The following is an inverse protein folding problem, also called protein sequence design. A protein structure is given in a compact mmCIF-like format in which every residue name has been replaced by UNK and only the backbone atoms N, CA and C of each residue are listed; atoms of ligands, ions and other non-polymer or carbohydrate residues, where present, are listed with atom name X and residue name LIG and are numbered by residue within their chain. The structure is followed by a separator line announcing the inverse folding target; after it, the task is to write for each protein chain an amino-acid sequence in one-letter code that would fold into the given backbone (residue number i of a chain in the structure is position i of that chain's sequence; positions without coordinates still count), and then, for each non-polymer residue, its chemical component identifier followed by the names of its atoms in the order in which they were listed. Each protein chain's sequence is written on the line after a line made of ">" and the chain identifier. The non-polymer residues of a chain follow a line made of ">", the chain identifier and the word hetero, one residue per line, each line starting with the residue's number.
data_IF_104223441574
#
_entry.id   IF_104223441574
#
_cell.length_a   1.000
_cell.length_b   1.000
_cell.length_c   1.000
_cell.angle_alpha   90.00
_cell.angle_beta   90.00
_cell.angle_gamma   90.00
#
_symmetry.space_group_name_H-M   'P 1'
#
loop_
_entity.id
_entity.type
_entity.pdbx_description
1 polymer ?
#
# COMPACT_ATOMS: atom_id res chain seq x y z
N UNK A 1 -5.21 -9.31 0.63
CA UNK A 1 -4.72 -10.07 -0.33
C UNK A 1 -5.86 -11.39 -0.60
N UNK A 2 -6.71 -11.94 -1.36
CA UNK A 2 -7.55 -13.19 -1.37
C UNK A 2 -6.82 -14.37 -2.51
N UNK A 3 -5.65 -13.82 -3.48
CA UNK A 3 -4.77 -15.24 -4.18
C UNK A 3 -4.09 -15.71 -3.31
N UNK A 4 -3.66 -16.58 -2.47
CA UNK A 4 -2.67 -17.39 -1.93
C UNK A 4 -0.91 -17.39 -2.62
N UNK A 5 -1.13 -17.51 -4.34
CA UNK A 5 0.34 -17.32 -4.48
C UNK A 5 0.81 -16.13 -4.79
N UNK A 6 -0.19 -15.48 -4.74
CA UNK A 6 0.68 -13.68 -4.58
C UNK A 6 1.21 -13.58 -3.72
N UNK A 7 0.73 -14.09 -2.42
CA UNK A 7 1.20 -13.98 -0.87
C UNK A 7 2.73 -14.87 -0.76
N UNK A 8 2.34 -16.36 -1.73
CA UNK A 8 4.00 -17.39 -1.37
C UNK A 8 4.79 -15.86 -2.39
N UNK A 9 4.80 -15.93 -3.76
CA UNK A 9 5.09 -15.12 -4.63
C UNK A 9 5.86 -13.87 -3.67
N UNK A 10 5.67 -12.50 -2.98
CA UNK A 10 5.67 -12.10 -1.79
C UNK A 10 6.50 -12.10 -1.03
N UNK A 11 5.98 -12.91 -0.33
CA UNK A 11 6.83 -13.68 0.88
C UNK A 11 8.52 -14.39 0.30
N UNK A 12 8.37 -15.01 -0.99
CA UNK A 12 9.71 -15.12 -1.52
C UNK A 12 10.46 -14.32 -1.62
N UNK A 13 10.08 -12.98 -2.84
CA UNK A 13 10.92 -12.12 -3.16
C UNK A 13 11.04 -11.36 -1.72
N UNK A 14 10.46 -11.08 -0.68
CA UNK A 14 10.98 -10.57 0.32
C UNK A 14 11.55 -11.30 1.34
N UNK A 15 12.40 -12.56 0.96
CA UNK A 15 13.19 -13.57 1.80
C UNK A 15 12.58 -13.45 3.31
N UNK A 16 11.13 -13.48 3.38
CA UNK A 16 10.69 -13.74 4.84
C UNK A 16 10.71 -15.46 5.17
N UNK A 17 11.00 -15.19 6.50
CA UNK A 17 11.45 -16.64 6.81
C UNK A 17 10.29 -17.00 8.20
N UNK A 18 9.44 -16.39 8.80
CA UNK A 18 8.50 -16.36 9.43
C UNK A 18 6.94 -16.53 8.93
N UNK A 19 6.79 -17.52 9.63
CA UNK A 19 5.36 -17.90 9.13
C UNK A 19 3.66 -16.99 8.87
N UNK A 20 3.89 -17.34 7.33
CA UNK A 20 2.25 -15.67 7.35
C UNK A 20 1.04 -16.74 7.01
N UNK A 21 0.16 -16.30 7.83
CA UNK A 21 -1.46 -17.02 7.36
C UNK A 21 -2.18 -15.93 7.07
N UNK A 22 -3.00 -16.60 6.13
CA UNK A 22 -4.36 -15.37 5.66
C UNK A 22 -5.51 -15.73 6.66
N UNK A 23 -5.83 -14.56 6.86
CA UNK A 23 -7.12 -13.97 7.63
C UNK A 23 -8.33 -13.65 6.32
N UNK A 24 -8.37 -13.96 5.68
CA UNK A 24 -9.49 -13.29 4.67
C UNK A 24 -10.97 -13.42 4.93
N UNK A 25 -10.87 -14.06 5.92
CA UNK A 25 -12.35 -14.21 6.65
C UNK A 25 -12.56 -13.52 7.82
N UNK A 26 -11.27 -12.70 8.18
CA UNK A 26 -11.45 -11.89 9.36
C UNK A 26 -11.48 -12.97 11.01
N UNK A 27 -11.28 -14.39 10.78
CA UNK A 27 -11.68 -14.95 11.95
C UNK A 27 -10.56 -14.87 13.49
N UNK A 28 -9.12 -14.38 13.00
CA UNK A 28 -8.19 -13.96 13.23
C UNK A 28 -8.40 -12.77 14.14
N UNK A 29 -8.96 -11.78 13.23
CA UNK A 29 -8.81 -10.08 13.33
C UNK A 29 -9.77 -10.11 14.28
N UNK A 30 -11.10 -11.26 14.29
CA UNK A 30 -12.71 -10.97 15.30
C UNK A 30 -11.77 -11.34 16.39
N UNK A 31 -11.42 -12.58 16.38
CA UNK A 31 -10.49 -13.89 18.45
C UNK A 31 -9.76 -12.65 18.53
N UNK A 32 -8.30 -11.46 18.20
CA UNK A 32 -8.16 -10.70 19.35
C UNK A 32 -9.04 -9.41 19.26
N UNK A 33 -10.00 -9.40 18.66
CA UNK A 33 -11.03 -8.08 18.98
C UNK A 33 -10.32 -6.60 18.27
N UNK A 34 -9.68 -7.16 17.22
CA UNK A 34 -8.38 -6.22 16.84
C UNK A 34 -9.77 -5.07 16.00
N UNK A 35 -9.18 -3.79 15.73
CA UNK A 35 -9.87 -2.72 14.70
C UNK A 35 -9.20 -1.83 14.36
N UNK A 36 -7.17 -2.08 14.46
CA UNK A 36 -6.46 -1.12 13.73
C UNK A 36 -5.40 -1.80 13.02
N UNK A 37 -4.77 -1.34 12.25
CA UNK A 37 -3.94 -1.64 10.84
C UNK A 37 -2.41 -0.75 11.22
N UNK A 38 -1.35 -1.17 10.97
CA UNK A 38 -1.06 -2.61 12.30
C UNK A 38 -0.94 -2.34 13.21
N UNK A 39 -1.47 -3.79 13.41
CA UNK A 39 -1.53 -4.48 14.82
C UNK A 39 -0.77 -5.62 15.42
N UNK A 40 0.23 -5.29 16.27
CA UNK A 40 1.57 -6.16 16.78
C UNK A 40 0.80 -6.74 18.13
N UNK A 41 0.40 -7.89 18.54
CA UNK A 41 0.29 -8.79 20.21
C UNK A 41 1.40 -9.32 20.33
N UNK A 42 2.23 -9.15 21.38
CA UNK A 42 3.28 -10.13 21.95
C UNK A 42 2.65 -11.15 23.15
N UNK A 43 2.96 -12.07 22.38
CA UNK A 43 2.32 -13.57 23.49
C UNK A 43 3.26 -13.95 24.19
N UNK A 44 2.76 -14.57 25.64
CA UNK A 44 4.41 -15.58 26.02
C UNK A 44 4.24 -16.99 25.53
N UNK A 45 4.82 -18.18 26.19
CA UNK A 45 4.88 -19.43 25.39
C UNK A 45 4.05 -20.11 26.66
N UNK A 46 3.13 -19.15 27.78
CA UNK A 46 1.85 -19.85 28.42
C UNK A 46 0.37 -19.30 26.98
N UNK A 47 0.76 -18.40 26.37
CA UNK A 47 -0.41 -17.83 25.26
C UNK A 47 -1.01 -17.18 25.74
N UNK A 48 -0.50 -16.14 26.62
CA UNK A 48 -1.21 -14.98 27.18
C UNK A 48 -0.29 -13.81 26.56
N UNK A 49 -1.47 -12.96 26.50
CA UNK A 49 -0.87 -11.78 25.82
C UNK A 49 -0.73 -10.38 26.96
N UNK A 50 1.15 -10.57 26.37
CA UNK A 50 1.79 -9.27 27.50
C UNK A 50 1.48 -8.06 26.77
N UNK A 51 1.69 -7.62 25.53
CA UNK A 51 1.92 -6.63 25.22
C UNK A 51 0.82 -6.41 23.99
N UNK A 52 -0.10 -5.06 23.98
CA UNK A 52 -0.31 -4.63 22.49
C UNK A 52 0.33 -3.75 21.64
N UNK A 53 0.15 -3.54 21.24
CA UNK A 53 0.58 -1.78 19.94
C UNK A 53 -0.30 -1.56 18.73
N UNK A 54 -1.16 -0.61 19.03
CA UNK A 54 -1.63 -0.63 17.38
C UNK A 54 -0.96 0.82 16.93
N UNK A 55 -1.04 0.89 15.13
CA UNK A 55 -0.30 1.36 14.37
C UNK A 55 0.92 1.70 14.28
N UNK A 56 1.38 2.11 13.54
CA UNK A 56 3.00 2.36 13.28
C UNK A 56 3.68 3.08 14.84
N UNK A 57 4.88 3.01 14.65
CA UNK A 57 6.19 3.16 15.64
C UNK A 57 6.29 2.11 16.84
N UNK A 58 6.50 2.37 18.00
CA UNK A 58 6.83 1.61 19.24
C UNK A 58 7.68 0.47 19.24
N UNK A 59 8.48 0.55 17.81
CA UNK A 59 9.40 -0.53 17.66
C UNK A 59 10.50 -0.77 19.26
N UNK A 60 10.84 0.13 19.61
CA UNK A 60 12.26 0.04 20.79
C UNK A 60 11.26 -0.44 21.48
N UNK A 61 10.05 -0.21 22.35
CA UNK A 61 9.51 -0.52 23.32
C UNK A 61 9.02 -2.14 23.43
N UNK A 62 8.46 -2.16 21.78
CA UNK A 62 8.45 -3.62 21.32
C UNK A 62 9.51 -4.30 21.56
N UNK A 63 10.73 -3.68 20.80
CA UNK A 63 11.95 -4.68 21.15
C UNK A 63 12.50 -5.27 22.71
N UNK A 64 12.43 -4.11 23.78
CA UNK A 64 11.91 -4.21 25.24
C UNK A 64 11.30 -5.38 25.51
N UNK A 65 10.39 -5.50 25.09
CA UNK A 65 9.06 -6.05 25.56
C UNK A 65 9.33 -6.97 25.54
N UNK A 66 10.20 -7.70 24.04
CA UNK A 66 10.63 -9.05 23.49
C UNK A 66 12.03 -9.40 24.62
N UNK A 67 12.88 -8.64 24.84
CA UNK A 67 13.88 -8.94 25.41
C UNK A 67 12.95 -9.48 27.06
N UNK A 68 12.38 -8.96 27.30
CA UNK A 68 12.00 -9.02 28.66
C UNK A 68 11.55 -10.58 28.87
N UNK A 69 10.33 -11.07 28.16
CA UNK A 69 9.84 -12.29 28.15
C UNK A 69 10.99 -13.32 27.29
N UNK A 70 12.06 -12.28 27.04
CA UNK A 70 13.00 -14.16 26.80
C UNK A 70 13.64 -14.03 27.82
N UNK A 71 14.01 -12.78 29.04
CA UNK A 71 14.87 -13.07 30.11
C UNK A 71 13.93 -14.14 31.32
N UNK A 72 12.63 -14.10 30.81
CA UNK A 72 11.95 -14.80 32.22
C UNK A 72 12.43 -16.34 32.07
N UNK A 73 13.33 -16.61 30.81
CA UNK A 73 13.33 -18.24 30.95
C UNK A 73 14.89 -18.50 30.40
N UNK A 74 15.62 -16.94 30.37
CA UNK A 74 17.47 -17.21 30.07
C UNK A 74 17.84 -15.82 30.68
N UNK A 75 19.21 -15.55 30.30
CA UNK A 75 19.55 -14.63 30.78
C UNK A 75 19.15 -13.34 29.64
N UNK A 76 19.02 -12.11 30.11
CA UNK A 76 18.69 -10.76 29.36
C UNK A 76 19.86 -10.94 27.97
N UNK A 77 19.47 -10.49 27.06
CA UNK A 77 20.08 -10.61 26.13
C UNK A 77 20.68 -8.66 25.99
N UNK A 78 21.85 -9.18 25.65
CA UNK A 78 23.28 -7.83 26.28
C UNK A 78 23.45 -7.23 25.20
N UNK A 79 23.14 -7.36 23.98
CA UNK A 79 23.36 -6.69 22.54
C UNK A 79 21.98 -5.75 22.61
N UNK A 80 22.88 -4.25 21.75
CA UNK A 80 22.61 -3.41 21.32
C UNK A 80 21.13 -3.45 20.60
N UNK A 81 19.81 -2.92 21.14
CA UNK A 81 18.50 -2.65 20.68
C UNK A 81 18.72 -2.58 19.42
N UNK A 82 18.17 -2.94 18.08
CA UNK A 82 18.00 -2.73 16.31
C UNK A 82 17.05 -2.06 16.13
N UNK A 83 15.87 -2.25 17.06
CA UNK A 83 14.64 -1.04 16.33
C UNK A 83 14.98 0.69 16.52
N UNK A 84 14.49 0.84 16.04
CA UNK A 84 14.73 3.06 16.47
C UNK A 84 12.99 3.05 15.82
N UNK A 85 12.25 4.49 16.57
CA UNK A 85 11.19 4.86 16.46
C UNK A 85 11.26 5.49 15.58
N UNK A 86 11.85 6.05 14.98
CA UNK A 86 12.17 6.86 13.51
C UNK A 86 10.92 6.23 12.43
N UNK A 87 9.61 6.70 12.82
CA UNK A 87 8.82 6.64 11.91
C UNK A 87 8.95 7.80 10.88
N UNK A 88 8.71 7.75 9.44
CA UNK A 88 9.11 9.30 8.92
C UNK A 88 7.69 10.25 8.85
N UNK A 89 7.48 11.06 9.33
CA UNK A 89 6.57 12.50 9.63
C UNK A 89 5.59 12.25 8.29
N UNK A 90 4.52 11.60 8.44
CA UNK A 90 3.39 12.16 7.46
C UNK A 90 2.91 13.38 7.33
N UNK A 91 3.45 14.09 6.19
CA UNK A 91 2.85 15.55 6.32
C UNK A 91 1.04 15.75 5.89
N UNK A 92 0.66 16.68 6.91
CA UNK A 92 -0.39 16.64 7.06
C UNK A 92 -1.32 16.75 5.81
N UNK A 93 -0.78 17.30 4.62
CA UNK A 93 -1.10 17.85 3.20
C UNK A 93 -0.38 16.74 2.15
N UNK A 94 -0.46 15.45 2.71
CA UNK A 94 -0.17 14.21 1.92
C UNK A 94 -1.50 13.58 1.43
N UNK A 95 -1.24 13.32 -0.14
CA UNK A 95 -2.59 13.00 -0.32
C UNK A 95 -2.90 11.24 0.42
N UNK A 96 -3.89 11.28 0.67
CA UNK A 96 -4.25 9.72 1.74
C UNK A 96 -4.27 8.44 1.03
N UNK A 97 -4.15 7.65 0.99
CA UNK A 97 -4.12 6.23 0.50
C UNK A 97 -5.77 6.48 -0.47
N UNK A 98 -5.89 6.04 -1.69
CA UNK A 98 -6.71 5.99 -2.58
C UNK A 98 -7.10 4.59 -3.06
N UNK A 99 -8.59 4.18 -2.87
CA UNK A 99 -8.87 2.92 -3.44
C UNK A 99 -10.04 2.95 -4.84
N UNK A 100 -9.35 2.21 -5.90
CA UNK A 100 -10.10 2.74 -7.22
C UNK A 100 -11.32 1.57 -7.55
N UNK A 101 -11.43 0.69 -6.15
CA UNK A 101 -12.81 -0.14 -6.78
C UNK A 101 -13.95 0.40 -5.84
N UNK A 102 -15.17 0.27 -6.27
CA UNK A 102 -16.64 0.85 -5.99
C UNK A 102 -16.91 0.91 -4.45
N UNK A 103 -16.31 -0.48 -3.78
CA UNK A 103 -16.50 -0.66 -2.68
C UNK A 103 -15.86 0.43 -1.09
N UNK A 104 -14.35 1.33 -2.17
CA UNK A 104 -13.86 2.07 -0.80
C UNK A 104 -13.57 3.23 -1.91
N UNK A 105 -13.74 3.26 -3.46
CA UNK A 105 -13.36 4.94 -3.58
C UNK A 105 -13.90 5.95 -3.21
N UNK A 106 -13.25 6.88 -3.16
CA UNK A 106 -13.51 7.76 -2.64
C UNK A 106 -13.09 9.56 -3.97
N UNK A 107 -13.70 10.67 -3.68
CA UNK A 107 -12.80 11.49 -4.66
C UNK A 107 -12.69 11.33 -5.91
N UNK A 108 -13.37 10.42 -6.31
CA UNK A 108 -13.71 10.59 -8.16
C UNK A 108 -14.88 10.88 -8.43
N UNK A 109 -14.27 12.25 -9.30
CA UNK A 109 -15.20 13.22 -9.90
C UNK A 109 -14.90 13.67 -11.18
N UNK A 110 -16.03 13.51 -12.14
CA UNK A 110 -16.26 13.65 -13.60
C UNK A 110 -15.58 14.64 -14.43
N UNK A 111 -15.11 15.94 -13.37
CA UNK A 111 -14.51 17.15 -13.60
C UNK A 111 -13.49 17.02 -14.29
N UNK A 112 -12.91 18.01 -15.07
CA UNK A 112 -12.07 18.08 -15.88
C UNK A 112 -10.92 18.79 -15.00
N UNK A 113 -11.45 19.97 -14.01
CA UNK A 113 -10.85 20.68 -12.78
C UNK A 113 -10.77 20.04 -11.63
N UNK A 114 -9.48 19.41 -11.11
CA UNK A 114 -9.58 18.27 -9.92
C UNK A 114 -9.35 19.40 -8.58
N UNK A 115 -10.19 18.93 -7.85
CA UNK A 115 -9.71 19.76 -5.77
C UNK A 115 -8.83 18.51 -5.55
N UNK A 116 -8.18 18.68 -4.78
CA UNK A 116 -7.08 18.70 -3.66
C UNK A 116 -7.62 16.88 -3.83
N UNK A 117 -7.12 16.07 -3.81
CA UNK A 117 -7.18 14.76 -3.80
C UNK A 117 -8.03 13.96 -4.45
N UNK A 118 -8.24 14.98 -5.50
CA UNK A 118 -9.54 14.32 -6.22
C UNK A 118 -8.98 13.56 -7.94
N UNK A 119 -9.48 12.46 -8.14
CA UNK A 119 -8.98 11.97 -9.54
C UNK A 119 -9.66 11.80 -10.31
N UNK A 120 -9.80 11.38 -11.54
CA UNK A 120 -10.66 11.24 -12.38
C UNK A 120 -10.20 10.60 -14.01
N UNK A 121 -11.14 9.63 -14.73
CA UNK A 121 -10.97 8.39 -15.33
C UNK A 121 -11.31 9.85 -17.15
N UNK A 122 -10.85 9.21 -18.24
CA UNK A 122 -11.27 9.41 -19.50
C UNK A 122 -12.61 8.74 -19.83
N UNK A 123 -13.72 9.64 -19.95
CA UNK A 123 -14.99 8.39 -20.71
C UNK A 123 -14.84 7.24 -21.42
N UNK A 124 -15.48 6.53 -21.02
CA UNK A 124 -15.74 5.37 -21.49
C UNK A 124 -14.47 4.69 -22.17
N UNK A 125 -13.05 4.59 -21.20
CA UNK A 125 -12.89 3.71 -21.39
C UNK A 125 -11.76 3.09 -20.20
N UNK A 126 -13.35 2.79 -19.41
CA UNK A 126 -12.85 1.93 -18.07
C UNK A 126 -14.10 1.20 -17.79
N UNK A 127 -13.63 -0.08 -17.18
CA UNK A 127 -15.23 -0.50 -16.34
C UNK A 127 -14.29 -0.69 -14.45
N UNK A 128 -15.24 -0.51 -13.90
CA UNK A 128 -14.90 -0.83 -12.40
C UNK A 128 -15.67 -1.54 -11.97
N UNK A 129 -15.11 -2.24 -10.89
CA UNK A 129 -15.62 -3.52 -10.11
C UNK A 129 -15.26 -2.82 -8.51
N UNK A 130 -15.67 -3.86 -7.65
CA UNK A 130 -15.31 -3.37 -6.30
C UNK A 130 -13.83 -3.60 -5.74
N UNK A 131 -13.35 -3.81 -6.48
CA UNK A 131 -11.87 -3.76 -5.83
C UNK A 131 -10.91 -2.82 -6.44
N UNK A 132 -11.22 -2.35 -7.62
CA UNK A 132 -10.36 -2.02 -9.34
C UNK A 132 -11.00 -1.23 -9.88
N UNK A 133 -10.32 -0.47 -10.47
CA UNK A 133 -10.93 0.12 -12.20
C UNK A 133 -9.78 -0.29 -13.32
N UNK A 134 -10.28 -0.99 -14.32
CA UNK A 134 -9.96 -1.55 -16.05
C UNK A 134 -9.94 -0.65 -16.75
N UNK A 135 -8.78 -0.76 -17.34
CA UNK A 135 -9.02 -0.23 -18.98
C UNK A 135 -9.43 -0.99 -19.72
N UNK A 136 -10.67 -0.49 -21.10
CA UNK A 136 -11.37 -0.91 -21.31
C UNK A 136 -10.67 -0.86 -23.03
N UNK A 137 -9.55 0.23 -23.32
CA UNK A 137 -9.19 0.70 -24.33
C UNK A 137 -7.80 1.09 -24.13
N UNK A 138 -7.07 1.00 -24.84
CA UNK A 138 -5.78 1.70 -25.19
C UNK A 138 -5.83 2.91 -25.59
N UNK A 139 -4.87 3.78 -24.53
CA UNK A 139 -4.69 5.30 -24.13
C UNK A 139 -5.98 5.49 -23.30
N UNK A 140 -5.82 4.57 -22.38
CA UNK A 140 -6.93 4.92 -21.61
C UNK A 140 -6.02 6.12 -20.03
N UNK A 141 -7.18 7.17 -19.66
CA UNK A 141 -6.19 8.22 -19.16
C UNK A 141 -6.81 7.80 -17.23
N UNK A 142 -6.01 8.00 -16.58
CA UNK A 142 -6.22 8.77 -15.18
C UNK A 142 -5.53 9.90 -14.84
N UNK A 143 -6.29 11.05 -14.06
CA UNK A 143 -6.12 11.98 -13.70
C UNK A 143 -5.89 12.13 -12.51
N UNK A 144 -4.73 12.70 -11.73
CA UNK A 144 -4.94 12.99 -10.13
C UNK A 144 -3.99 14.34 -9.93
N UNK A 145 -5.30 14.61 -8.84
CA UNK A 145 -4.32 15.58 -7.98
C UNK A 145 -3.59 15.18 -6.63
N UNK A 146 -2.57 15.08 -6.96
CA UNK A 146 -1.67 14.89 -5.57
C UNK A 146 -0.94 15.83 -4.86
N UNK A 147 -0.76 15.44 -3.61
CA UNK A 147 0.70 16.09 -2.66
C UNK A 147 1.27 15.03 -2.21
N UNK A 148 2.25 14.86 -2.72
CA UNK A 148 3.13 13.63 -2.21
C UNK A 148 5.00 13.80 -2.76
N UNK A 149 5.85 13.40 -2.04
CA UNK A 149 6.89 12.96 -2.78
C UNK A 149 7.19 11.66 -3.94
N UNK A 150 6.72 10.92 -3.33
CA UNK A 150 6.82 9.66 -4.50
C UNK A 150 5.13 8.57 -4.30
N UNK A 151 4.95 8.55 -5.12
CA UNK A 151 3.46 8.30 -5.89
C UNK A 151 4.09 6.48 -6.15
N UNK A 152 3.19 5.33 -5.62
CA UNK A 152 3.02 4.10 -5.78
C UNK A 152 1.90 3.39 -6.63
N UNK A 153 1.21 2.67 -7.06
CA UNK A 153 0.51 2.14 -7.34
C UNK A 153 0.43 0.48 -7.26
N UNK A 154 -0.27 0.09 -7.20
CA UNK A 154 -0.83 -1.28 -6.75
C UNK A 154 -2.00 -1.17 -8.06
N UNK A 155 -1.06 -2.07 -9.22
CA UNK A 155 -1.97 -2.67 -10.69
C UNK A 155 -1.42 -3.91 -10.93
N UNK A 156 -1.94 -4.51 -11.80
CA UNK A 156 -1.79 -5.89 -12.49
C UNK A 156 -2.64 -5.86 -13.82
N UNK A 157 -2.74 -6.69 -14.72
CA UNK A 157 -3.39 -7.02 -15.87
C UNK A 157 -4.62 -7.65 -15.50
N UNK A 158 -5.79 -7.79 -16.38
CA UNK A 158 -6.48 -8.78 -16.72
C UNK A 158 -6.29 -9.89 -17.56
N UNK A 159 -5.48 -9.85 -18.11
CA UNK A 159 -5.10 -10.97 -19.06
C UNK A 159 -3.53 -11.81 -19.04
N UNK A 160 -3.16 -11.34 -17.54
CA UNK A 160 -1.80 -11.26 -17.51
C UNK A 160 -0.53 -11.26 -18.56
N UNK A 161 -0.78 -10.39 -19.47
CA UNK A 161 0.13 -9.91 -20.07
C UNK A 161 1.17 -8.48 -19.44
N UNK A 162 2.11 -8.17 -19.88
CA UNK A 162 2.81 -7.29 -19.54
C UNK A 162 1.81 -5.90 -20.08
N UNK A 163 1.97 -4.70 -19.49
CA UNK A 163 1.03 -3.61 -19.68
C UNK A 163 2.20 -2.75 -19.42
N UNK A 164 1.69 -1.65 -20.32
CA UNK A 164 2.42 -0.13 -19.89
C UNK A 164 1.70 1.03 -19.17
N UNK A 165 2.56 1.72 -18.46
CA UNK A 165 1.84 2.58 -17.64
C UNK A 165 2.84 4.12 -18.01
N UNK A 166 2.07 4.58 -19.28
CA UNK A 166 3.16 6.56 -19.24
C UNK A 166 2.80 7.26 -18.43
N UNK A 167 3.99 7.92 -17.57
CA UNK A 167 3.17 8.63 -16.15
C UNK A 167 4.06 10.23 -16.50
N UNK A 168 2.82 11.29 -16.26
CA UNK A 168 3.52 12.50 -16.09
C UNK A 168 2.78 13.28 -14.97
N UNK A 169 3.96 14.13 -14.71
CA UNK A 169 3.63 14.98 -13.68
C UNK A 169 3.67 16.54 -13.92
N UNK A 170 2.39 17.60 -13.73
CA UNK A 170 2.10 18.97 -14.40
C UNK A 170 2.55 19.02 -15.90
N UNK A 171 2.06 17.68 -16.50
CA UNK A 171 2.10 17.98 -17.85
C UNK A 171 3.89 17.83 -18.86
N UNK A 172 4.68 17.44 -17.80
CA UNK A 172 6.05 16.75 -17.93
C UNK A 172 5.90 15.47 -17.78
N UNK A 173 6.31 14.57 -18.77
CA UNK A 173 6.84 13.33 -18.98
C UNK A 173 7.60 13.05 -18.03
N UNK A 174 7.50 11.86 -16.88
CA UNK A 174 8.45 11.47 -15.68
C UNK A 174 9.04 10.57 -16.53
N UNK A 175 8.16 9.02 -17.10
CA UNK A 175 8.59 7.66 -16.64
C UNK A 175 7.59 7.01 -17.65
N UNK A 176 7.65 6.07 -18.15
CA UNK A 176 6.84 4.59 -18.51
C UNK A 176 7.70 3.59 -17.28
N UNK A 177 6.30 2.81 -16.99
CA UNK A 177 6.13 1.56 -16.01
C UNK A 177 5.85 0.47 -16.77
N UNK A 178 6.46 -0.36 -16.57
CA UNK A 178 5.87 -2.00 -17.39
C UNK A 178 5.27 -2.76 -15.68
N UNK A 179 4.25 -2.61 -16.17
CA UNK A 179 3.18 -4.16 -14.80
C UNK A 179 3.28 -5.25 -15.65
N UNK A 180 4.03 -5.93 -14.87
CA UNK A 180 4.42 -7.32 -15.16
C UNK A 180 4.07 -8.32 -14.12
N UNK A 181 2.39 -7.98 -13.63
CA UNK A 181 1.60 -8.91 -12.59
C UNK A 181 0.95 -8.50 -11.48
N UNK A 182 0.29 -8.58 -10.73
CA UNK A 182 0.48 -7.95 -9.30
C UNK A 182 1.08 -7.68 -8.65
N UNK A 183 1.36 -6.60 -8.05
CA UNK A 183 2.68 -5.86 -7.09
C UNK A 183 2.46 -4.40 -7.07
N UNK A 184 2.91 -3.82 -6.59
CA UNK A 184 2.94 -1.96 -6.13
C UNK A 184 4.38 -1.90 -7.24
N UNK A 185 3.56 -0.80 -7.63
CA UNK A 185 5.07 0.37 -8.56
C UNK A 185 5.26 1.47 -8.18
N UNK A 186 6.37 1.48 -8.36
CA UNK A 186 6.59 3.18 -7.93
C UNK A 186 6.24 3.74 -9.59
N UNK A 187 5.29 4.95 -9.46
CA UNK A 187 5.16 5.74 -10.23
C UNK A 187 5.71 6.99 -10.70
N UNK A 188 5.78 7.90 -9.47
CA UNK A 188 6.41 8.84 -9.60
C UNK A 188 7.61 9.07 -8.18
N UNK A 189 8.80 9.38 -8.01
CA UNK A 189 9.99 9.71 -7.03
C UNK A 189 9.90 11.61 -7.92
N UNK A 190 10.12 12.31 -6.51
CA UNK A 190 10.34 13.81 -6.68
C UNK A 190 11.43 13.67 -5.50
N UNK A 191 12.29 14.66 -5.82
CA UNK A 191 13.42 15.48 -4.83
C UNK A 191 12.63 15.47 -3.64
N UNK A 192 11.67 16.55 -3.86
CA UNK A 192 10.84 17.09 -2.57
C UNK A 192 9.34 16.97 -2.74
N UNK A 193 8.75 17.00 -1.73
CA UNK A 193 7.66 17.16 -1.65
C UNK A 193 6.74 18.19 -2.69
N UNK A 194 5.75 17.62 -3.58
CA UNK A 194 5.32 18.25 -4.34
C UNK A 194 3.82 18.45 -4.35
N UNK A 195 3.11 19.07 -5.09
CA UNK A 195 1.77 19.10 -5.12
C UNK A 195 1.28 19.49 -6.79
N UNK A 196 0.62 18.94 -7.50
CA UNK A 196 -0.14 18.71 -9.01
C UNK A 196 -0.56 17.89 -9.16
N UNK A 197 -0.91 17.87 -10.85
CA UNK A 197 -1.59 17.16 -11.39
C UNK A 197 -0.95 15.53 -11.86
N UNK A 198 -1.02 14.76 -10.74
CA UNK A 198 -0.15 12.89 -11.86
C UNK A 198 -1.54 12.87 -12.86
N UNK A 199 -0.86 12.54 -14.21
CA UNK A 199 -1.74 11.41 -15.24
C UNK A 199 -0.75 10.57 -15.70
N UNK A 200 -2.05 9.45 -15.02
CA UNK A 200 -1.34 8.03 -16.25
C UNK A 200 -2.12 7.82 -17.45
N UNK A 201 -1.50 7.29 -18.82
CA UNK A 201 -1.42 6.70 -19.80
C UNK A 201 -1.40 5.28 -19.69
N UNK A 202 -2.73 4.07 -20.09
CA UNK A 202 -2.86 2.93 -19.70
C UNK A 202 -2.82 2.45 -20.54
N UNK A 203 -2.42 1.15 -21.15
CA UNK A 203 -2.73 0.12 -22.24
C UNK A 203 -3.93 -0.87 -21.38
N UNK A 204 -4.99 -0.82 -22.77
CA UNK A 204 -5.80 -2.19 -22.58
C UNK A 204 -6.05 -3.17 -21.72
N UNK A 205 -6.40 -3.79 -20.67
CA UNK A 205 -6.10 -4.56 -19.63
C UNK A 205 -5.55 -4.38 -18.48
N UNK A 206 -5.21 -2.98 -18.42
CA UNK A 206 -4.18 -2.89 -17.14
C UNK A 206 -5.16 -2.80 -16.04
N UNK A 207 -5.51 -3.19 -14.94
CA UNK A 207 -5.79 -2.50 -13.42
C UNK A 207 -5.45 -2.53 -12.79
N UNK A 208 -6.35 -0.76 -12.01
CA UNK A 208 -5.68 -0.14 -10.91
C UNK A 208 -6.38 -0.39 -10.40
N UNK A 209 -5.73 -0.95 -8.63
CA UNK A 209 -6.55 -1.39 -7.05
C UNK A 209 -6.21 0.05 -6.03
N UNK A 210 -5.30 0.68 -6.30
CA UNK A 210 -4.79 1.38 -5.59
C UNK A 210 -3.48 2.34 -5.46
N UNK A 211 -3.85 3.81 -5.31
CA UNK A 211 -2.93 4.76 -4.91
C UNK A 211 -2.14 5.10 -3.57
N UNK A 212 -0.80 4.60 -3.13
CA UNK A 212 -0.37 5.33 -1.79
C UNK A 212 1.07 6.02 -1.82
N UNK A 213 0.86 6.91 -1.14
CA UNK A 213 1.78 8.07 -1.54
C UNK A 213 2.92 7.97 -0.07
N UNK A 214 3.91 8.32 -0.46
CA UNK A 214 5.32 8.94 0.77
C UNK A 214 5.19 10.44 0.95
N UNK A 215 5.57 10.86 2.37
CA UNK A 215 5.56 12.59 1.94
C UNK A 215 7.43 12.44 1.90
#
# INVERSE_FOLDING_TARGET
>A
ERVPSNVQKATAERGLTYPIALDNGFSTWRAFNNSYWPAGYLIDKEGNVRREHFGEGGYVETEEAIRELLAENSTMPTDALTATNSVPPISRNQTPETYMGTDRAERNVSSQILGTSEWSLSPNNWSQDNESVSSTADNAVLKFNISAKKVFLVAGSTDNTNKTVAVSFNGVKMQTVTINGANIYTLLSLDTFGTGILEITVQKGTRLNAFTFES
#
